data_IF_710517144377
#
_entry.id   IF_710517144377
#
_cell.length_a   1.000
_cell.length_b   1.000
_cell.length_c   1.000
_cell.angle_alpha   90.00
_cell.angle_beta   90.00
_cell.angle_gamma   90.00
#
_symmetry.space_group_name_H-M   'P 1'
#
loop_
_entity.id
_entity.type
_entity.pdbx_description
1 polymer ?
#
# COMPACT_ATOMS: atom_id res chain seq x y z
N UNK A 1 44.82 -34.94 65.95
CA UNK A 1 44.51 -33.67 65.72
C UNK A 1 43.68 -34.10 63.98
N UNK A 2 42.47 -34.13 64.00
CA UNK A 2 41.28 -34.36 62.90
C UNK A 2 41.37 -32.67 62.22
N UNK A 3 41.74 -32.14 61.55
CA UNK A 3 41.72 -31.09 60.56
C UNK A 3 40.20 -31.19 60.20
N UNK A 4 38.99 -30.24 60.21
CA UNK A 4 37.99 -30.30 59.55
C UNK A 4 37.96 -28.71 58.79
N UNK A 5 37.80 -29.40 57.00
CA UNK A 5 38.03 -28.52 56.43
C UNK A 5 36.52 -27.95 55.95
N UNK A 6 35.90 -26.92 56.22
CA UNK A 6 35.00 -26.08 55.99
C UNK A 6 34.92 -26.08 54.71
N UNK A 7 33.92 -26.62 53.36
CA UNK A 7 33.36 -25.99 52.39
C UNK A 7 32.35 -24.85 52.21
N UNK A 8 33.21 -23.70 52.38
CA UNK A 8 31.90 -22.22 51.44
C UNK A 8 31.58 -22.74 50.28
N UNK A 9 30.12 -23.14 50.26
CA UNK A 9 29.52 -23.55 49.02
C UNK A 9 29.06 -21.60 48.95
N UNK A 10 29.26 -21.17 47.39
CA UNK A 10 29.11 -20.09 47.27
C UNK A 10 27.96 -20.09 46.32
N UNK A 11 26.03 -19.63 46.23
CA UNK A 11 25.17 -19.91 45.00
C UNK A 11 26.20 -18.96 44.22
N UNK A 12 25.78 -19.67 42.44
CA UNK A 12 25.96 -19.67 41.48
C UNK A 12 24.95 -18.55 41.15
N UNK A 13 24.35 -17.24 41.12
CA UNK A 13 22.92 -16.99 40.46
C UNK A 13 23.08 -17.39 38.88
N UNK A 14 21.88 -18.07 38.79
CA UNK A 14 21.75 -18.04 37.23
C UNK A 14 21.05 -16.75 36.71
N UNK A 15 21.74 -15.86 36.04
CA UNK A 15 20.91 -14.82 35.12
C UNK A 15 20.14 -15.20 34.13
N UNK A 16 18.76 -15.36 34.60
CA UNK A 16 17.72 -15.70 33.45
C UNK A 16 18.12 -14.67 32.08
N UNK A 17 17.97 -15.17 30.96
CA UNK A 17 18.71 -14.39 29.57
C UNK A 17 16.96 -13.08 29.48
N UNK A 18 17.85 -11.97 29.05
CA UNK A 18 16.32 -11.28 29.22
C UNK A 18 15.80 -11.39 27.97
N UNK A 19 14.37 -11.27 28.13
CA UNK A 19 13.89 -10.90 26.58
C UNK A 19 14.01 -9.67 26.24
N UNK A 20 14.74 -9.93 24.91
CA UNK A 20 14.78 -8.84 24.09
C UNK A 20 13.71 -8.75 23.66
N UNK A 21 12.81 -7.66 23.68
CA UNK A 21 11.63 -7.09 23.49
C UNK A 21 12.19 -6.09 21.84
N UNK A 22 11.68 -6.99 21.10
CA UNK A 22 11.61 -6.66 19.66
C UNK A 22 10.45 -5.87 19.46
N UNK A 23 11.22 -4.53 20.01
CA UNK A 23 9.87 -3.24 19.48
C UNK A 23 9.78 -3.41 18.16
N UNK A 24 8.42 -3.81 17.87
CA UNK A 24 7.41 -3.92 17.14
C UNK A 24 7.06 -2.43 16.84
N UNK A 25 7.75 -2.25 15.36
CA UNK A 25 8.32 -0.94 13.99
C UNK A 25 6.65 0.16 14.99
N UNK A 26 7.30 1.06 15.10
CA UNK A 26 6.55 2.31 16.20
C UNK A 26 5.59 2.79 15.51
N UNK A 27 4.02 2.20 16.16
CA UNK A 27 2.98 2.35 15.71
C UNK A 27 2.77 4.24 15.69
N UNK A 28 3.19 4.64 16.24
CA UNK A 28 2.84 6.18 16.74
C UNK A 28 3.94 6.93 15.55
N UNK A 29 2.76 7.53 14.59
CA UNK A 29 2.73 8.73 13.59
C UNK A 29 4.05 9.42 13.73
N UNK A 30 4.19 10.10 15.07
CA UNK A 30 5.51 11.05 14.91
C UNK A 30 6.63 10.39 14.87
N UNK A 31 6.56 9.26 14.75
CA UNK A 31 8.00 8.40 14.84
C UNK A 31 8.35 8.56 13.35
N UNK A 32 7.35 7.66 12.70
CA UNK A 32 7.26 7.50 11.47
C UNK A 32 7.52 8.85 10.63
N UNK A 33 7.39 9.48 11.29
CA UNK A 33 7.62 11.03 10.56
C UNK A 33 8.86 11.69 10.76
N UNK A 34 9.31 10.90 11.50
CA UNK A 34 10.97 11.19 11.87
C UNK A 34 11.74 10.99 10.45
N UNK A 35 11.53 10.52 10.03
CA UNK A 35 12.00 10.15 8.22
C UNK A 35 11.90 10.58 7.17
N UNK A 36 11.00 11.81 7.48
CA UNK A 36 10.26 12.63 6.36
C UNK A 36 11.01 13.48 5.88
N UNK A 37 10.89 13.79 4.56
CA UNK A 37 12.03 15.15 3.80
C UNK A 37 10.87 16.16 3.78
N UNK A 38 11.38 17.50 4.40
CA UNK A 38 11.24 18.62 5.17
C UNK A 38 10.15 19.20 4.52
N UNK A 39 10.36 18.76 3.30
CA UNK A 39 8.85 19.42 2.15
C UNK A 39 7.87 18.43 1.98
N UNK A 40 7.75 17.12 2.29
CA UNK A 40 6.75 16.26 2.66
C UNK A 40 5.78 16.79 3.86
N UNK A 41 4.39 16.03 3.63
CA UNK A 41 3.82 16.91 4.77
C UNK A 41 3.38 15.06 5.03
N UNK A 42 4.42 15.02 6.86
CA UNK A 42 3.99 13.87 7.58
C UNK A 42 3.25 14.11 8.86
N UNK A 43 1.89 13.42 8.97
CA UNK A 43 1.47 13.89 10.35
C UNK A 43 0.51 12.78 10.84
N UNK A 44 -0.65 12.69 12.04
CA UNK A 44 -1.45 11.68 12.52
C UNK A 44 -2.61 11.89 11.60
N UNK A 45 -2.97 10.75 10.88
CA UNK A 45 -4.21 10.99 9.97
C UNK A 45 -5.65 11.07 11.26
N UNK A 46 -5.44 11.69 12.22
CA UNK A 46 -6.28 11.61 13.23
C UNK A 46 -7.93 10.96 13.08
N UNK A 47 -8.04 9.73 12.52
CA UNK A 47 -8.97 9.13 12.44
C UNK A 47 -9.87 9.76 11.49
N UNK A 48 -9.63 10.75 10.97
CA UNK A 48 -10.47 10.84 9.64
C UNK A 48 -11.07 9.96 8.43
N UNK A 49 -12.21 9.89 8.29
CA UNK A 49 -12.82 9.55 7.10
C UNK A 49 -12.45 10.21 5.90
N UNK A 50 -12.21 9.73 4.75
CA UNK A 50 -12.01 10.81 3.95
C UNK A 50 -13.61 10.54 2.91
N UNK A 51 -14.14 11.83 2.41
CA UNK A 51 -15.68 11.66 2.18
C UNK A 51 -15.20 11.31 0.66
N UNK A 52 -16.47 10.29 0.08
CA UNK A 52 -15.96 9.95 -1.57
C UNK A 52 -15.70 10.47 -2.35
N UNK A 53 -14.55 10.20 -3.09
CA UNK A 53 -13.24 11.07 -4.01
C UNK A 53 -14.92 11.27 -5.07
N UNK A 54 -14.12 12.11 -6.04
CA UNK A 54 -14.54 12.44 -7.11
C UNK A 54 -14.56 11.42 -8.57
N UNK A 55 -14.59 12.17 -9.32
CA UNK A 55 -15.29 11.01 -10.59
C UNK A 55 -14.18 10.24 -11.39
N UNK A 56 -13.13 10.21 -11.03
CA UNK A 56 -11.88 9.98 -11.31
C UNK A 56 -11.47 8.34 -10.10
N UNK A 57 -11.10 8.88 -8.72
CA UNK A 57 -11.02 7.97 -7.99
C UNK A 57 -12.05 7.77 -6.69
N UNK A 58 -12.96 6.59 -6.37
CA UNK A 58 -13.74 6.82 -5.67
C UNK A 58 -13.11 6.61 -3.94
N UNK A 59 -13.24 7.09 -3.10
CA UNK A 59 -13.14 6.68 -2.23
C UNK A 59 -13.89 6.19 -1.14
N UNK A 60 -14.84 5.68 -1.40
CA UNK A 60 -16.51 4.44 -1.17
C UNK A 60 -15.32 3.32 -0.94
N UNK A 61 -15.45 2.61 0.42
CA UNK A 61 -14.95 1.51 1.45
C UNK A 61 -13.97 2.36 1.97
N UNK A 62 -12.76 3.09 1.63
CA UNK A 62 -11.97 3.85 2.31
C UNK A 62 -11.67 3.53 3.99
N UNK A 63 -10.65 2.98 4.62
CA UNK A 63 -10.83 2.94 6.25
C UNK A 63 -10.76 4.46 6.68
N UNK A 64 -10.76 4.80 8.27
CA UNK A 64 -10.44 5.67 8.87
C UNK A 64 -9.15 5.81 8.84
N UNK A 65 -8.21 7.06 8.66
CA UNK A 65 -6.92 6.95 8.92
C UNK A 65 -6.67 6.99 9.77
N UNK A 66 -6.41 5.80 11.15
CA UNK A 66 -6.38 6.07 12.01
C UNK A 66 -4.54 6.06 12.36
N UNK A 67 -3.64 5.88 11.61
CA UNK A 67 -2.18 5.83 11.55
C UNK A 67 -1.42 7.16 10.96
N UNK A 68 -0.57 6.89 10.05
CA UNK A 68 -0.21 8.11 9.54
C UNK A 68 -0.62 8.94 7.98
N UNK A 69 -0.75 10.20 8.03
CA UNK A 69 -1.06 10.49 6.70
C UNK A 69 1.05 11.17 6.03
N UNK A 70 0.40 10.47 5.08
CA UNK A 70 2.37 10.69 4.40
C UNK A 70 1.63 10.99 2.89
N UNK A 71 2.17 13.24 2.86
CA UNK A 71 2.25 13.79 1.49
C UNK A 71 3.22 13.67 1.00
N UNK A 72 3.96 13.20 -0.29
CA UNK A 72 5.11 14.22 -0.99
C UNK A 72 5.29 14.90 -1.68
N UNK A 73 5.46 15.60 -1.25
CA UNK A 73 5.31 17.06 -2.24
C UNK A 73 6.12 17.61 -3.23
N UNK A 74 6.99 17.01 -3.72
CA UNK A 74 8.22 17.33 -5.06
C UNK A 74 8.26 15.86 -5.69
N UNK A 75 8.83 16.22 -6.76
CA UNK A 75 8.87 15.49 -7.94
C UNK A 75 10.24 14.67 -7.98
N UNK A 76 10.48 13.85 -6.32
CA UNK A 76 11.52 13.12 -6.38
C UNK A 76 11.31 12.08 -5.77
N UNK A 77 12.10 10.82 -6.52
CA UNK A 77 11.52 9.57 -5.30
C UNK A 77 11.70 9.43 -4.19
N UNK A 78 10.71 9.19 -3.27
CA UNK A 78 10.70 8.71 -1.97
C UNK A 78 10.58 7.28 -1.31
N UNK A 79 11.23 6.84 -0.34
CA UNK A 79 11.00 5.77 0.48
C UNK A 79 10.42 6.20 1.64
N UNK A 80 8.91 5.38 1.71
CA UNK A 80 8.54 5.37 3.47
C UNK A 80 7.79 4.72 3.25
N UNK A 81 7.35 4.26 4.97
CA UNK A 81 6.34 3.32 5.08
C UNK A 81 5.41 3.69 6.42
N UNK A 82 4.17 3.10 5.86
CA UNK A 82 3.50 3.02 7.35
C UNK A 82 4.06 2.33 8.42
N UNK A 83 2.94 2.21 9.52
CA UNK A 83 3.37 1.32 10.27
C UNK A 83 1.79 0.33 10.60
N UNK A 84 1.44 -0.11 11.78
CA UNK A 84 0.21 -1.33 11.70
C UNK A 84 -0.78 -0.61 11.79
N UNK A 85 -1.02 0.41 11.59
CA UNK A 85 -2.70 1.39 12.13
C UNK A 85 -3.16 1.39 10.35
N UNK A 86 -4.73 1.81 10.07
CA UNK A 86 -4.91 2.29 8.81
C UNK A 86 -3.95 3.47 8.30
N UNK A 87 -3.08 3.64 7.25
CA UNK A 87 -2.29 4.83 6.86
C UNK A 87 -2.35 5.11 5.19
N UNK A 88 -2.23 6.48 5.12
CA UNK A 88 -2.62 6.86 3.56
C UNK A 88 -1.18 7.73 3.51
N UNK A 89 -0.50 7.21 2.50
CA UNK A 89 0.78 7.05 1.87
C UNK A 89 0.42 7.45 0.35
N UNK A 90 0.84 8.63 0.16
CA UNK A 90 0.83 8.87 -1.14
C UNK A 90 2.32 9.57 -1.47
N UNK A 91 2.35 8.97 -2.81
CA UNK A 91 3.92 8.98 -2.97
C UNK A 91 3.21 10.40 -4.34
N UNK A 92 4.22 10.90 -5.11
CA UNK A 92 4.60 11.49 -6.14
C UNK A 92 5.10 11.97 -7.30
N UNK A 93 5.33 12.29 -8.40
CA UNK A 93 6.34 11.99 -9.74
C UNK A 93 7.55 11.83 -8.69
N UNK A 94 7.96 10.75 -9.24
CA UNK A 94 9.27 10.33 -8.74
C UNK A 94 9.38 8.79 -9.00
N UNK A 95 10.53 8.06 -8.50
CA UNK A 95 10.62 6.61 -8.64
C UNK A 95 10.49 6.47 -7.02
N UNK A 96 9.00 6.07 -6.41
CA UNK A 96 8.87 5.66 -5.05
C UNK A 96 8.55 4.56 -4.69
N UNK A 97 9.03 4.06 -2.86
CA UNK A 97 9.11 2.92 -2.86
C UNK A 97 7.91 3.10 -1.60
N UNK A 98 7.18 3.13 -1.31
CA UNK A 98 5.52 2.85 -0.43
C UNK A 98 5.55 1.30 0.16
N UNK A 99 5.46 1.28 1.23
CA UNK A 99 5.07 0.17 2.35
C UNK A 99 4.16 0.76 3.04
N UNK A 100 2.72 -0.11 3.12
CA UNK A 100 1.72 0.11 4.04
C UNK A 100 1.99 -0.22 5.40
N UNK A 101 2.00 -1.32 5.65
CA UNK A 101 2.36 -2.22 7.12
C UNK A 101 1.68 -3.32 6.95
N UNK A 102 0.71 -3.25 8.42
CA UNK A 102 -0.29 -3.75 8.87
C UNK A 102 -1.37 -2.88 8.82
N UNK A 103 -2.94 -3.17 8.76
CA UNK A 103 -3.72 -2.09 8.51
C UNK A 103 -4.40 -2.40 7.40
N UNK A 104 -5.36 -1.77 6.87
CA UNK A 104 -5.86 -1.04 6.02
C UNK A 104 -5.57 0.20 5.06
N UNK A 105 -4.75 -0.17 4.35
CA UNK A 105 -4.00 1.12 3.99
C UNK A 105 -4.02 2.04 2.44
N UNK A 106 -3.77 3.08 2.63
CA UNK A 106 -4.34 3.74 1.19
C UNK A 106 -3.10 4.23 0.31
N UNK A 107 -2.40 3.70 -0.51
CA UNK A 107 -1.28 4.00 -0.91
C UNK A 107 -1.33 3.81 -2.20
N UNK A 108 -0.90 5.31 -2.75
CA UNK A 108 -0.98 6.01 -4.12
C UNK A 108 0.66 6.25 -4.60
N UNK A 109 1.00 5.62 -5.97
CA UNK A 109 2.21 5.59 -6.38
C UNK A 109 2.55 7.42 -6.95
N UNK A 110 1.40 7.65 -7.20
CA UNK A 110 1.29 9.37 -8.01
C UNK A 110 0.10 9.86 -7.53
N UNK A 111 -0.16 10.63 -6.40
CA UNK A 111 -1.19 11.47 -6.19
C UNK A 111 -1.60 12.56 -7.16
N UNK A 112 -0.63 13.35 -7.50
CA UNK A 112 -0.93 14.35 -8.45
C UNK A 112 -0.84 14.23 -9.94
N UNK A 113 -2.25 14.91 -10.27
CA UNK A 113 -2.87 14.61 -11.62
C UNK A 113 -2.60 15.56 -12.54
N UNK A 114 -1.41 16.34 -12.41
CA UNK A 114 -0.86 17.10 -13.40
C UNK A 114 0.39 16.13 -13.73
N UNK A 115 1.63 17.18 -14.98
CA UNK A 115 2.98 16.42 -14.68
C UNK A 115 3.06 15.18 -15.55
N UNK A 116 1.98 14.19 -15.29
CA UNK A 116 2.16 12.75 -15.51
C UNK A 116 3.00 12.50 -16.24
N UNK A 117 4.45 11.47 -16.30
CA UNK A 117 5.14 10.75 -16.98
C UNK A 117 5.23 9.47 -16.99
N UNK A 118 5.68 8.72 -18.31
CA UNK A 118 5.70 7.08 -18.24
C UNK A 118 7.21 6.54 -17.88
N UNK A 119 7.92 7.30 -17.65
CA UNK A 119 9.57 7.06 -16.88
C UNK A 119 9.44 6.57 -15.28
N UNK A 120 8.56 6.75 -14.72
CA UNK A 120 8.69 6.95 -13.40
C UNK A 120 8.38 5.33 -13.00
N UNK A 121 9.22 4.91 -11.67
CA UNK A 121 9.24 3.19 -11.50
C UNK A 121 9.32 3.44 -9.74
N UNK A 122 7.54 3.37 -9.69
CA UNK A 122 7.19 2.99 -8.19
C UNK A 122 7.42 1.10 -7.65
N UNK A 123 7.38 1.01 -6.69
CA UNK A 123 6.84 -0.26 -5.90
C UNK A 123 6.26 0.28 -4.53
N UNK A 124 4.69 -0.38 -4.75
CA UNK A 124 3.83 -0.38 -4.20
C UNK A 124 4.01 -1.65 -3.36
N UNK A 125 3.79 -1.85 -2.08
CA UNK A 125 3.48 -2.96 -1.01
C UNK A 125 2.66 -2.52 0.03
N UNK A 126 1.40 -3.45 -0.49
CA UNK A 126 0.34 -3.07 1.05
C UNK A 126 0.42 -3.19 2.28
N UNK A 127 0.62 -4.77 2.20
CA UNK A 127 1.14 -5.56 3.36
C UNK A 127 0.04 -6.24 3.62
N UNK A 128 -0.23 -6.92 5.41
CA UNK A 128 -1.36 -7.71 5.82
C UNK A 128 -2.21 -6.54 6.15
N UNK A 129 -3.52 -6.76 5.55
CA UNK A 129 -5.31 -5.99 5.65
C UNK A 129 -5.73 -5.80 3.83
N UNK A 130 -6.70 -5.38 3.99
CA UNK A 130 -7.57 -4.85 3.18
C UNK A 130 -7.27 -3.53 2.59
N UNK A 131 -6.09 -3.80 1.64
CA UNK A 131 -5.86 -2.47 1.22
C UNK A 131 -5.93 -1.87 0.02
N UNK A 132 -6.10 -0.33 -0.42
CA UNK A 132 -6.22 0.28 -1.65
C UNK A 132 -4.88 0.83 -2.30
N UNK A 133 -4.54 0.11 -3.40
CA UNK A 133 -3.31 0.40 -3.97
C UNK A 133 -3.98 1.04 -5.50
N UNK A 134 -3.39 2.28 -5.74
CA UNK A 134 -3.33 3.08 -6.97
C UNK A 134 -2.22 3.20 -7.61
N UNK A 135 -2.17 2.64 -9.03
CA UNK A 135 -0.72 2.85 -9.53
C UNK A 135 -0.16 4.01 -10.03
N UNK A 136 0.90 4.43 -9.98
CA UNK A 136 0.86 5.72 -11.09
C UNK A 136 1.11 5.51 -12.75
N UNK A 137 1.90 6.47 -13.55
CA UNK A 137 2.35 6.02 -14.65
C UNK A 137 3.59 5.67 -14.55
N UNK A 138 4.13 5.28 -15.94
CA UNK A 138 5.17 4.53 -15.55
C UNK A 138 5.09 2.78 -15.51
N UNK A 139 5.92 2.28 -14.88
CA UNK A 139 6.68 1.10 -14.67
C UNK A 139 6.05 0.73 -12.79
N UNK A 140 5.13 0.24 -12.42
CA UNK A 140 4.99 -0.29 -11.02
C UNK A 140 5.28 -1.86 -10.81
N UNK A 141 5.90 -1.80 -9.45
CA UNK A 141 6.06 -3.26 -9.10
C UNK A 141 4.94 -3.13 -7.91
N UNK A 142 3.49 -3.78 -8.29
CA UNK A 142 2.74 -3.67 -6.57
C UNK A 142 2.84 -5.17 -6.14
N UNK A 143 2.34 -5.27 -5.02
CA UNK A 143 2.15 -6.37 -3.76
C UNK A 143 1.21 -5.85 -2.88
N UNK A 144 -0.26 -6.25 -3.08
CA UNK A 144 -1.45 -5.99 -2.52
C UNK A 144 -1.06 -6.54 -0.76
N UNK A 145 -0.79 -8.03 -0.98
CA UNK A 145 -0.65 -8.53 0.59
C UNK A 145 -1.33 -9.47 0.41
N UNK A 146 -1.66 -9.62 1.66
CA UNK A 146 -2.94 -10.61 2.32
C UNK A 146 -3.51 -9.48 2.84
N UNK A 147 -5.02 -10.36 2.02
CA UNK A 147 -6.43 -9.24 2.20
C UNK A 147 -6.81 -9.28 1.35
N UNK A 148 -8.18 -8.59 1.43
CA UNK A 148 -9.24 -8.45 0.03
C UNK A 148 -8.74 -7.16 -0.55
N UNK A 149 -7.85 -7.22 -1.15
CA UNK A 149 -7.27 -5.93 -1.84
C UNK A 149 -8.02 -5.56 -3.45
N UNK A 150 -7.64 -4.26 -2.80
CA UNK A 150 -8.36 -3.21 -4.22
C UNK A 150 -7.24 -2.63 -4.77
N UNK A 151 -6.55 -3.46 -6.02
CA UNK A 151 -6.18 -2.22 -6.68
C UNK A 151 -6.52 -1.93 -8.10
N UNK A 152 -6.10 -0.32 -8.26
CA UNK A 152 -6.32 0.37 -9.50
C UNK A 152 -5.03 0.93 -9.89
N UNK A 153 -5.18 -0.38 -11.14
CA UNK A 153 -4.08 0.23 -12.70
C UNK A 153 -4.82 0.61 -13.77
N UNK A 154 -5.32 2.15 -13.56
CA UNK A 154 -5.25 2.69 -14.99
C UNK A 154 -4.47 2.91 -15.64
N UNK A 155 -3.14 3.24 -15.28
CA UNK A 155 -2.37 3.67 -16.17
C UNK A 155 -1.13 3.02 -15.59
N UNK A 156 0.29 3.26 -16.56
CA UNK A 156 1.51 2.43 -16.19
C UNK A 156 1.36 0.46 -16.82
N UNK A 157 2.48 0.20 -16.58
CA UNK A 157 3.18 -0.83 -16.91
C UNK A 157 4.07 -1.48 -15.74
N UNK A 158 4.02 -3.27 -16.14
CA UNK A 158 4.85 -4.01 -15.03
C UNK A 158 4.94 -4.60 -14.67
N UNK A 159 4.40 -5.37 -13.29
CA UNK A 159 3.73 -6.30 -12.26
C UNK A 159 2.76 -5.81 -11.42
N UNK A 160 1.87 -6.76 -11.34
CA UNK A 160 0.91 -6.72 -9.94
C UNK A 160 0.35 -8.55 -9.38
N UNK A 161 1.18 -8.41 -8.13
CA UNK A 161 0.77 -9.36 -7.99
C UNK A 161 -0.27 -9.58 -6.68
N UNK A 162 -1.60 -9.36 -6.55
CA UNK A 162 -2.62 -9.01 -5.19
C UNK A 162 -1.81 -9.68 -3.85
N UNK A 163 -2.14 -11.30 -4.05
CA UNK A 163 -1.72 -12.19 -3.19
C UNK A 163 -2.67 -13.03 -2.58
N UNK A 164 -2.34 -13.08 -0.91
CA UNK A 164 -3.46 -14.41 -0.46
C UNK A 164 -4.78 -13.69 -0.13
N UNK A 165 -6.00 -13.98 -0.61
CA UNK A 165 -7.14 -13.61 -0.64
C UNK A 165 -8.14 -13.50 -1.08
N UNK A 166 -9.11 -12.39 -1.26
CA UNK A 166 -10.05 -11.94 -2.50
C UNK A 166 -9.93 -10.98 -2.95
N UNK A 167 -8.87 -10.72 -3.79
CA UNK A 167 -8.90 -9.38 -4.23
C UNK A 167 -9.06 -8.92 -5.22
N UNK A 168 -9.34 -7.64 -5.67
CA UNK A 168 -10.13 -7.13 -6.95
C UNK A 168 -9.07 -6.14 -7.58
N UNK A 169 -8.36 -6.39 -8.48
CA UNK A 169 -7.90 -5.72 -9.86
C UNK A 169 -8.99 -4.72 -10.90
N UNK A 170 -8.83 -3.87 -10.61
CA UNK A 170 -9.65 -2.28 -11.87
C UNK A 170 -8.50 -2.44 -12.97
N UNK A 171 -8.22 -3.15 -13.57
CA UNK A 171 -7.06 -2.61 -15.05
C UNK A 171 -7.61 -2.19 -16.31
N UNK A 172 -6.81 -1.18 -17.02
CA UNK A 172 -7.14 -0.82 -18.53
C UNK A 172 -6.94 -2.42 -19.16
N UNK A 173 -8.40 -2.57 -20.18
CA UNK A 173 -8.13 -3.66 -21.25
C UNK A 173 -7.01 -4.13 -22.27
N UNK A 174 -6.32 -2.79 -22.43
CA UNK A 174 -4.81 -2.40 -23.03
C UNK A 174 -3.60 -2.10 -21.77
N UNK A 175 -3.79 -2.83 -20.77
CA UNK A 175 -2.51 -2.55 -19.81
C UNK A 175 -1.23 -3.21 -20.13
N UNK A 176 -0.13 -2.46 -19.65
CA UNK A 176 1.24 -3.10 -19.70
C UNK A 176 1.58 -4.14 -18.17
N UNK A 177 0.55 -4.51 -17.65
CA UNK A 177 0.61 -4.93 -17.02
C UNK A 177 1.29 -6.40 -16.90
N UNK A 178 1.60 -7.46 -16.37
CA UNK A 178 1.65 -8.88 -15.77
C UNK A 178 0.84 -8.92 -14.16
N UNK A 179 -0.33 -9.70 -14.34
CA UNK A 179 -0.81 -9.87 -13.12
C UNK A 179 -1.04 -11.67 -12.93
N UNK A 180 -0.50 -11.78 -11.35
CA UNK A 180 -1.38 -12.68 -10.73
C UNK A 180 -1.95 -12.77 -9.76
N UNK A 181 -2.19 -13.81 -8.98
CA UNK A 181 -2.97 -13.89 -7.39
C UNK A 181 -4.49 -12.89 -7.40
N UNK A 182 -4.84 -12.34 -8.45
CA UNK A 182 -5.82 -11.38 -8.13
C UNK A 182 -7.41 -12.43 -8.66
N UNK A 183 -8.49 -12.24 -7.64
CA UNK A 183 -9.56 -13.45 -7.65
C UNK A 183 -10.76 -12.60 -9.00
N UNK A 184 -10.65 -11.50 -8.83
CA UNK A 184 -11.39 -10.55 -9.53
C UNK A 184 -11.03 -9.41 -10.49
N UNK A 185 -11.00 -9.62 -11.62
CA UNK A 185 -10.32 -8.65 -12.73
C UNK A 185 -11.46 -8.05 -13.57
N UNK A 186 -11.43 -6.73 -13.27
CA UNK A 186 -12.30 -5.95 -13.51
C UNK A 186 -11.74 -4.98 -14.84
N UNK A 187 -11.70 -5.36 -16.11
CA UNK A 187 -11.32 -4.21 -16.70
C UNK A 187 -11.99 -3.24 -17.38
N UNK A 188 -11.56 -1.98 -17.48
CA UNK A 188 -11.94 -0.29 -17.67
C UNK A 188 -11.46 0.07 -19.09
N UNK A 189 -11.93 0.53 -19.87
CA UNK A 189 -11.98 1.18 -21.47
C UNK A 189 -11.54 2.58 -21.16
N UNK A 190 -10.57 2.71 -22.02
CA UNK A 190 -10.52 4.29 -22.17
C UNK A 190 -11.97 5.21 -22.57
N UNK A 191 -12.79 4.86 -22.64
CA UNK A 191 -14.20 5.41 -22.82
C UNK A 191 -15.35 5.05 -21.81
N UNK A 192 -15.01 4.59 -20.90
CA UNK A 192 -15.71 4.75 -19.84
C UNK A 192 -16.63 3.05 -19.80
N UNK A 193 -16.52 2.65 -18.71
CA UNK A 193 -17.19 0.83 -18.90
C UNK A 193 -18.89 1.34 -18.26
N UNK A 194 -19.75 0.18 -18.64
CA UNK A 194 -21.02 0.36 -18.71
C UNK A 194 -21.16 0.84 -17.16
N UNK A 195 -22.31 1.74 -16.54
CA UNK A 195 -22.51 1.57 -15.31
C UNK A 195 -23.29 0.51 -14.89
N UNK A 196 -22.63 -0.12 -13.44
CA UNK A 196 -22.81 -1.07 -12.89
C UNK A 196 -21.59 -2.19 -13.08
N UNK A 197 -20.78 -1.71 -13.60
CA UNK A 197 -18.93 -2.56 -13.13
C UNK A 197 -19.21 -3.83 -13.92
N UNK A 198 -20.07 -3.57 -15.31
CA UNK A 198 -20.00 -5.26 -15.61
C UNK A 198 -18.91 -5.39 -16.52
N UNK A 199 -18.14 -4.88 -16.91
CA UNK A 199 -16.59 -5.19 -18.08
C UNK A 199 -16.82 -5.24 -19.46
N UNK A 200 -18.26 -4.50 -20.02
CA UNK A 200 -18.13 -4.80 -21.49
C UNK A 200 -17.25 -3.23 -21.91
N UNK A 201 -16.29 -3.76 -22.47
CA UNK A 201 -15.90 -2.84 -23.65
C UNK A 201 -16.59 -2.64 -25.02
N UNK A 202 -16.82 -1.74 -25.33
CA UNK A 202 -17.35 -1.22 -26.23
C UNK A 202 -17.60 0.52 -26.50
N UNK A 203 -16.58 0.29 -28.18
CA UNK A 203 -16.10 1.64 -28.60
C UNK A 203 -17.40 2.62 -28.64
N UNK A 204 -17.74 3.87 -28.86
CA UNK A 204 -19.25 4.19 -29.23
C UNK A 204 -19.35 3.98 -30.11
N UNK A 205 -20.37 3.33 -30.79
CA UNK A 205 -21.04 2.24 -31.77
C UNK A 205 -20.99 1.28 -31.57
N UNK A 206 -20.27 0.43 -31.10
CA UNK A 206 -20.54 -1.25 -30.96
C UNK A 206 -21.54 -1.69 -29.99
N UNK A 207 -22.45 -2.60 -30.63
CA UNK A 207 -23.54 -3.35 -30.09
C UNK A 207 -23.04 -4.82 -29.82
N UNK A 208 -23.76 -5.18 -28.61
CA UNK A 208 -23.19 -6.53 -28.06
C UNK A 208 -23.45 -7.52 -28.49
N UNK A 209 -24.90 -7.45 -29.48
CA UNK A 209 -25.88 -8.41 -30.23
C UNK A 209 -25.14 -9.15 -31.49
N UNK A 210 -24.00 -8.76 -31.79
CA UNK A 210 -23.21 -9.63 -32.84
C UNK A 210 -22.79 -10.43 -32.87
N UNK A 211 -22.06 -10.47 -31.98
CA UNK A 211 -20.42 -11.87 -31.81
C UNK A 211 -22.08 -13.21 -31.71
N UNK A 212 -21.44 -14.28 -32.87
CA UNK A 212 -22.57 -15.24 -32.30
C UNK A 212 -21.62 -15.95 -31.84
#
# INVERSE_FOLDING_TARGET
MRSRLLILLVPLALAAPGTVSHAEPSADPAVLCEQSHPDDTCQDGGGRRVPGGGEKVSHVGWPAITGVFWQVKSASGRRFSGGPANDELLGHHGDDRIQGGAGRDVLWGDWDPEGNTTRQRDLLDGGPGDDWLYTSHGHNTVRGGSGADLVWAYYGRGTIDCGPGFDTLRIRLQHGYRVRNCERIRNFCAHGSKPGNAGGCYRPGENPRRER
#
